data_IF_068162948853
#
_entry.id   IF_068162948853
#
_cell.length_a   1.000
_cell.length_b   1.000
_cell.length_c   1.000
_cell.angle_alpha   90.00
_cell.angle_beta   90.00
_cell.angle_gamma   90.00
#
_symmetry.space_group_name_H-M   'P 1'
#
loop_
_entity.id
_entity.type
_entity.pdbx_description
1 polymer ?
#
# COMPACT_ATOMS: atom_id res chain seq x y z
N UNK A 1 -15.27 5.12 4.23
CA UNK A 1 -14.78 5.78 5.20
C UNK A 1 -13.03 6.33 5.30
N UNK A 2 -13.25 7.46 5.34
CA UNK A 2 -11.60 7.81 5.28
C UNK A 2 -10.65 7.94 5.99
N UNK A 3 -9.84 7.66 6.03
CA UNK A 3 -8.32 7.39 7.20
C UNK A 3 -7.51 8.15 6.82
N UNK A 4 -6.84 9.46 7.54
CA UNK A 4 -5.83 10.24 7.28
C UNK A 4 -4.34 9.19 7.58
N UNK A 5 -3.46 9.29 7.12
CA UNK A 5 -2.14 8.59 7.05
C UNK A 5 -0.95 9.68 7.24
N UNK A 6 -0.05 9.32 8.08
CA UNK A 6 1.29 10.39 7.60
C UNK A 6 1.30 10.60 6.19
N UNK A 7 1.46 9.41 4.92
CA UNK A 7 1.71 9.88 4.06
C UNK A 7 0.36 10.14 2.96
N UNK A 8 -0.83 10.21 3.60
CA UNK A 8 -1.49 10.69 3.04
C UNK A 8 -2.81 10.15 3.24
N UNK A 9 -3.73 9.34 2.75
CA UNK A 9 -4.52 9.01 3.05
C UNK A 9 -5.40 7.60 2.57
N UNK A 10 -6.30 6.86 3.52
CA UNK A 10 -7.14 5.57 2.78
C UNK A 10 -8.25 6.30 2.49
N UNK A 11 -8.99 5.60 1.36
CA UNK A 11 -10.65 5.28 1.85
C UNK A 11 -11.11 3.63 2.06
N UNK A 12 -11.47 3.24 2.49
CA UNK A 12 -12.16 2.21 2.92
C UNK A 12 -13.91 1.93 2.05
N UNK A 13 -13.78 1.13 0.70
CA UNK A 13 -14.62 1.42 0.45
C UNK A 13 -15.19 0.00 0.10
N UNK A 14 -14.83 -0.93 0.81
CA UNK A 14 -15.57 -2.46 1.43
C UNK A 14 -14.73 -3.27 2.17
N UNK A 15 -15.59 -3.05 3.07
CA UNK A 15 -14.85 -3.60 4.56
C UNK A 15 -15.62 -5.08 4.86
N UNK A 16 -15.84 -5.80 4.53
CA UNK A 16 -16.63 -7.35 5.33
C UNK A 16 -16.01 -8.22 5.78
N UNK A 17 -16.23 -9.47 5.87
CA UNK A 17 -15.79 -10.42 6.56
C UNK A 17 -14.95 -11.46 5.66
N UNK A 18 -15.07 -10.90 4.06
CA UNK A 18 -14.72 -11.76 3.03
C UNK A 18 -13.67 -11.23 1.97
N UNK A 19 -13.44 -10.10 2.40
CA UNK A 19 -12.47 -9.20 1.56
C UNK A 19 -12.78 -7.89 1.72
N UNK A 20 -11.47 -7.16 1.37
CA UNK A 20 -11.19 -5.50 1.56
C UNK A 20 -11.10 -4.91 0.26
N UNK A 21 -11.47 -3.19 0.51
CA UNK A 21 -11.24 -2.61 -0.84
C UNK A 21 -10.82 -1.23 -0.24
N UNK A 22 -9.50 -1.04 -0.85
CA UNK A 22 -9.28 -0.09 -0.55
C UNK A 22 -9.09 1.28 -1.68
N UNK A 23 -9.13 3.10 -1.41
CA UNK A 23 -7.97 3.19 -2.67
C UNK A 23 -7.01 4.11 -1.33
N UNK A 24 -5.55 4.00 -1.54
CA UNK A 24 -4.30 4.82 -1.52
C UNK A 24 -4.43 6.33 -2.19
N UNK A 25 -4.25 6.79 -1.10
CA UNK A 25 -3.88 8.47 -1.71
C UNK A 25 -2.50 8.59 -0.86
N UNK A 26 -1.22 8.03 -1.69
CA UNK A 26 0.05 8.97 -1.73
C UNK A 26 0.97 9.83 -1.83
N UNK A 27 0.75 10.66 -1.20
CA UNK A 27 1.04 12.16 -1.04
C UNK A 27 2.82 11.86 -2.15
N UNK A 28 2.70 13.01 -2.92
CA UNK A 28 4.12 13.20 -3.50
C UNK A 28 5.57 13.39 -2.43
N UNK A 29 6.62 12.70 -2.89
CA UNK A 29 7.33 12.09 -1.96
C UNK A 29 7.59 11.03 -0.58
N UNK A 30 6.10 11.04 -0.90
CA UNK A 30 5.89 9.96 0.83
C UNK A 30 5.99 8.59 0.12
N UNK A 31 5.77 7.67 1.59
CA UNK A 31 5.91 6.64 1.11
C UNK A 31 5.11 5.83 2.35
N UNK A 32 4.84 4.25 2.76
CA UNK A 32 4.67 3.24 3.79
C UNK A 32 5.66 2.96 4.32
N UNK A 33 5.50 2.44 5.27
CA UNK A 33 6.60 1.60 5.83
C UNK A 33 6.13 0.60 5.17
N UNK A 34 8.00 0.27 5.74
CA UNK A 34 8.82 -1.11 5.10
C UNK A 34 7.97 -1.98 5.42
N UNK A 35 7.25 -3.17 5.42
CA UNK A 35 6.07 -3.86 6.11
C UNK A 35 5.62 -5.39 5.61
N UNK A 36 5.28 -6.55 6.64
CA UNK A 36 4.74 -7.73 5.45
C UNK A 36 3.30 -8.00 6.56
N UNK A 37 2.49 -8.80 5.72
CA UNK A 37 1.41 -9.42 6.30
C UNK A 37 1.44 -10.98 6.67
N UNK A 38 1.06 -10.86 7.98
CA UNK A 38 1.28 -12.49 7.69
C UNK A 38 0.28 -13.05 7.18
N UNK A 39 -1.45 -12.77 7.32
CA UNK A 39 -1.81 -13.56 6.39
C UNK A 39 -2.52 -13.10 5.25
N UNK A 40 -2.64 -11.55 5.27
CA UNK A 40 -3.27 -10.39 4.23
C UNK A 40 -2.68 -11.25 2.67
N UNK A 41 -3.86 -11.35 1.65
CA UNK A 41 -2.64 -11.40 0.69
C UNK A 41 -4.13 -10.37 -0.18
N UNK A 42 -2.86 -9.30 -1.01
CA UNK A 42 -3.79 -8.22 -1.14
C UNK A 42 -2.93 -7.83 -2.83
N UNK A 43 -3.79 -7.31 -3.78
CA UNK A 43 -3.26 -6.83 -5.10
C UNK A 43 -3.46 -5.47 -5.20
N UNK A 44 -2.54 -4.17 -5.62
CA UNK A 44 -2.57 -3.32 -5.97
C UNK A 44 -2.82 -2.67 -7.47
N UNK A 45 -3.44 -1.93 -7.90
CA UNK A 45 -3.87 -1.47 -9.46
C UNK A 45 -3.38 0.09 -9.48
N UNK A 46 -2.61 0.67 -10.39
CA UNK A 46 -2.35 1.91 -10.06
C UNK A 46 -3.52 2.91 -10.86
N UNK A 47 -4.45 3.55 -10.03
CA UNK A 47 -5.46 4.63 -11.07
C UNK A 47 -4.86 5.61 -11.38
N UNK A 48 -4.01 6.64 -11.08
CA UNK A 48 -2.97 7.68 -11.17
C UNK A 48 -1.61 7.36 -10.75
N UNK A 49 -1.01 8.34 -11.39
CA UNK A 49 0.88 8.52 -10.99
C UNK A 49 1.16 7.16 -11.68
N UNK A 50 2.92 7.40 -11.10
CA UNK A 50 3.34 6.38 -11.12
C UNK A 50 3.63 5.92 -9.90
N UNK A 51 3.87 4.44 -9.21
CA UNK A 51 4.16 4.30 -8.05
C UNK A 51 5.19 3.16 -7.97
N UNK A 52 6.30 3.87 -7.07
CA UNK A 52 7.19 2.71 -7.03
C UNK A 52 7.45 1.98 -5.88
N UNK A 53 7.09 0.69 -5.98
CA UNK A 53 7.04 -0.67 -4.81
C UNK A 53 8.62 -1.55 -5.12
N UNK A 54 9.14 -1.34 -3.59
CA UNK A 54 9.76 -2.36 -3.16
C UNK A 54 9.18 -3.43 -2.47
N UNK A 55 9.59 -5.08 -3.11
CA UNK A 55 9.05 -6.33 -2.94
C UNK A 55 10.09 -6.89 -2.76
N UNK A 56 10.55 -7.70 -1.42
CA UNK A 56 11.91 -8.55 -1.58
C UNK A 56 12.91 -8.51 -2.14
N UNK A 57 13.16 -6.91 -1.56
CA UNK A 57 14.20 -6.10 -2.36
C UNK A 57 14.35 -5.88 -3.77
N UNK A 58 13.14 -5.91 -4.32
CA UNK A 58 13.40 -5.44 -6.05
C UNK A 58 12.47 -4.29 -5.71
N UNK A 59 12.98 -3.42 -6.81
CA UNK A 59 11.84 -1.94 -6.80
C UNK A 59 11.37 -2.60 -8.32
N UNK A 60 10.24 -2.07 -8.19
CA UNK A 60 9.18 -2.38 -9.39
C UNK A 60 8.84 -0.30 -9.78
N UNK A 61 8.28 -0.24 -11.01
CA UNK A 61 8.01 1.45 -11.09
C UNK A 61 6.82 0.45 -12.01
N UNK A 62 6.06 0.97 -11.66
CA UNK A 62 4.10 0.77 -12.02
C UNK A 62 3.41 1.64 -12.79
N UNK A 63 2.85 1.98 -13.85
CA UNK A 63 2.46 2.82 -14.26
C UNK A 63 0.92 2.56 -14.53
N UNK A 64 -0.05 3.66 -14.85
CA UNK A 64 -1.53 3.65 -14.50
C UNK A 64 -1.61 2.74 -15.34
N UNK A 65 -2.23 1.63 -14.56
CA UNK A 65 -3.22 0.22 -15.33
C UNK A 65 -2.16 -0.82 -14.93
N UNK A 66 -1.37 -0.84 -14.34
CA UNK A 66 -0.88 -1.79 -13.35
C UNK A 66 -0.87 -2.38 -12.60
N UNK A 67 -0.69 -3.77 -12.51
CA UNK A 67 -1.55 -4.35 -11.21
C UNK A 67 0.15 -5.14 -10.40
N UNK A 68 -0.29 -5.20 -9.34
CA UNK A 68 1.05 -6.22 -8.42
C UNK A 68 0.18 -6.90 -7.12
N UNK A 69 0.79 -8.24 -7.21
CA UNK A 69 -0.05 -9.12 -6.12
C UNK A 69 1.17 -9.12 -5.07
N UNK A 70 0.79 -8.96 -4.04
CA UNK A 70 1.91 -8.70 -2.51
C UNK A 70 0.84 -9.66 -1.72
N UNK A 71 1.76 -11.09 -1.86
CA UNK A 71 1.23 -12.59 -0.90
C UNK A 71 1.98 -12.01 0.50
N UNK A 72 1.22 -13.19 1.37
CA UNK A 72 1.58 -13.29 2.89
C UNK A 72 3.14 -13.47 2.93
N UNK A 73 3.62 -12.55 4.13
CA UNK A 73 5.13 -13.22 4.21
C UNK A 73 6.41 -11.89 3.37
N UNK A 74 5.63 -11.51 2.15
CA UNK A 74 6.86 -10.57 1.49
C UNK A 74 6.34 -8.53 1.92
N UNK A 75 7.81 -8.64 2.23
CA UNK A 75 8.55 -7.26 2.62
C UNK A 75 8.05 -6.44 1.68
N UNK A 76 7.36 -5.35 1.59
CA UNK A 76 7.17 -3.95 0.58
C UNK A 76 7.24 -2.94 1.31
N UNK A 77 7.31 -1.93 -0.02
CA UNK A 77 6.61 -0.16 0.58
C UNK A 77 5.99 -0.16 -0.76
N UNK A 78 5.16 0.61 -0.47
CA UNK A 78 4.79 1.45 -1.80
C UNK A 78 5.44 3.06 -1.70
N UNK A 79 5.31 3.50 -2.56
CA UNK A 79 5.86 4.98 -2.78
C UNK A 79 5.41 5.60 -3.59
N UNK A 80 5.37 7.14 -3.77
CA UNK A 80 5.50 7.88 -4.83
C UNK A 80 6.66 8.75 -5.15
N UNK A 81 6.91 9.57 -6.26
CA UNK A 81 7.64 9.77 -6.14
C UNK A 81 7.84 11.37 -6.01
N UNK A 82 8.64 11.99 -5.99
CA UNK A 82 9.00 13.66 -5.54
C UNK A 82 7.84 14.79 -6.26
N UNK A 83 7.55 14.46 -7.40
CA UNK A 83 6.84 14.94 -8.95
C UNK A 83 5.65 15.13 -8.32
N UNK A 84 5.17 13.86 -7.94
CA UNK A 84 3.61 13.87 -7.95
C UNK A 84 3.05 12.80 -6.90
N UNK A 85 1.88 12.84 -6.45
CA UNK A 85 1.28 11.75 -5.80
C UNK A 85 0.78 10.61 -6.52
N UNK A 86 0.54 9.45 -6.11
CA UNK A 86 -0.10 7.57 -6.66
C UNK A 86 -1.15 8.08 -6.14
N UNK A 87 -2.01 7.51 -6.93
CA UNK A 87 -3.48 6.71 -5.94
C UNK A 87 -3.74 5.50 -6.58
N UNK A 88 -3.48 4.49 -5.55
CA UNK A 88 -3.99 3.20 -5.64
C UNK A 88 -5.04 2.70 -4.99
N UNK A 89 -5.84 1.41 -6.22
CA UNK A 89 -7.09 0.68 -5.23
C UNK A 89 -6.13 -0.67 -4.86
N UNK A 90 -6.76 -1.17 -3.94
CA UNK A 90 -5.99 -2.41 -3.23
C UNK A 90 -7.21 -3.12 -3.00
N UNK A 91 -6.82 -4.53 -3.10
CA UNK A 91 -8.17 -5.60 -2.64
C UNK A 91 -7.08 -6.57 -2.20
N UNK A 92 -8.12 -6.88 -1.05
CA UNK A 92 -6.99 -7.94 -0.35
C UNK A 92 -8.42 -8.72 0.49
N UNK A 93 -7.55 -9.84 1.21
CA UNK A 93 -8.27 -10.83 1.85
C UNK A 93 -8.42 -9.81 3.41
N UNK A 94 -9.56 -10.65 4.23
CA UNK A 94 -9.95 -9.36 5.11
C UNK A 94 -9.21 -9.05 6.34
N UNK A 95 -8.11 -9.43 6.48
CA UNK A 95 -7.46 -9.14 7.95
C UNK A 95 -6.91 -7.63 7.79
N UNK A 96 -7.68 -6.53 8.60
CA UNK A 96 -7.42 -5.53 8.26
C UNK A 96 -6.43 -4.76 8.87
N UNK A 97 -6.41 -5.43 10.48
CA UNK A 97 -5.31 -5.16 11.05
C UNK A 97 -3.73 -5.34 10.78
N UNK A 98 -3.31 -6.26 9.89
CA UNK A 98 -2.41 -7.20 9.85
C UNK A 98 -1.65 -6.95 8.85
N UNK A 99 -0.61 -6.11 9.81
CA UNK A 99 0.68 -5.50 9.30
C UNK A 99 1.54 -5.47 10.47
N UNK A 100 2.89 -5.95 9.96
CA UNK A 100 3.98 -5.74 10.53
C UNK A 100 4.99 -5.16 9.89
N UNK A 101 5.47 -3.90 11.05
CA UNK A 101 6.30 -2.77 10.43
C UNK A 101 7.63 -3.18 10.74
N UNK A 102 8.42 -3.19 9.49
CA UNK A 102 10.17 -3.41 9.77
C UNK A 102 10.65 -1.78 9.86
N UNK A 103 10.17 -0.60 8.99
CA UNK A 103 10.96 0.42 9.27
C UNK A 103 9.88 1.52 8.61
N UNK A 104 9.43 2.60 9.70
CA UNK A 104 8.32 3.37 9.49
C UNK A 104 9.23 4.88 9.40
N UNK A 105 9.28 5.39 8.18
CA UNK A 105 9.81 6.81 8.83
C UNK A 105 8.69 8.00 9.25
N UNK A 106 7.65 7.62 10.10
CA UNK A 106 7.16 7.92 11.13
C UNK A 106 7.01 7.12 12.54
N UNK A 107 7.82 6.83 12.79
CA UNK A 107 8.07 5.99 14.14
C UNK A 107 7.04 5.18 14.94
N UNK A 108 6.39 4.06 13.83
CA UNK A 108 5.37 3.59 14.39
C UNK A 108 5.17 2.01 14.22
N UNK A 109 6.95 1.78 13.91
CA UNK A 109 7.37 0.02 13.67
C UNK A 109 7.92 0.09 15.47
N UNK A 110 7.49 -1.07 15.14
CA UNK A 110 8.08 -1.51 17.17
C UNK A 110 8.25 -2.55 16.89
#
# INVERSE_FOLDING_TARGET
>A
MRIEKPWGHEIRWAVNDKYLGKILHINAGSRLSLQYHEQKDETIYVMEGTAVVHLDGKTHILSCGDSLRIQPGQIHRFSAPDECYVKLIEVSTPEIDDVIRVEDDYGREK
#
